data_IF_630159921260
#
_entry.id   IF_630159921260
#
_cell.length_a   1.000
_cell.length_b   1.000
_cell.length_c   1.000
_cell.angle_alpha   90.00
_cell.angle_beta   90.00
_cell.angle_gamma   90.00
#
_symmetry.space_group_name_H-M   'P 1'
#
loop_
_entity.id
_entity.type
_entity.pdbx_description
1 polymer ?
#
# COMPACT_ATOMS: atom_id res chain seq x y z
N UNK A 1 3.12 16.19 14.18
CA UNK A 1 3.02 14.73 14.87
C UNK A 1 3.40 13.43 13.72
N UNK A 2 4.43 12.28 13.81
CA UNK A 2 4.25 11.77 12.59
C UNK A 2 3.32 10.34 13.00
N UNK A 3 2.91 10.43 11.96
CA UNK A 3 1.99 9.30 11.02
C UNK A 3 2.68 8.06 11.32
N UNK A 4 2.18 7.16 11.86
CA UNK A 4 3.09 5.24 12.00
C UNK A 4 1.86 4.85 12.64
N UNK A 5 1.83 3.69 12.09
CA UNK A 5 1.20 2.06 12.06
C UNK A 5 1.83 1.04 11.64
N UNK A 6 1.15 0.24 11.94
CA UNK A 6 1.75 -1.11 11.36
C UNK A 6 0.60 -2.11 10.63
N UNK A 7 0.45 -3.19 10.50
CA UNK A 7 0.02 -4.08 9.21
C UNK A 7 -0.72 -4.95 10.33
N UNK A 8 -2.04 -4.45 11.10
CA UNK A 8 -2.99 -5.20 12.03
C UNK A 8 -3.56 -6.11 11.64
N UNK A 9 -4.04 -7.29 12.60
CA UNK A 9 -4.80 -8.63 12.41
C UNK A 9 -6.18 -8.24 12.76
N UNK A 10 -7.23 -8.29 11.88
CA UNK A 10 -8.47 -8.26 11.42
C UNK A 10 -8.94 -9.31 12.75
N UNK A 11 -8.57 -10.27 13.35
CA UNK A 11 -9.04 -10.81 14.47
C UNK A 11 -9.67 -10.70 15.37
N UNK A 12 -9.70 -9.62 16.18
CA UNK A 12 -10.97 -8.67 17.38
C UNK A 12 -11.58 -7.33 16.92
N UNK A 13 -11.73 -7.66 15.52
CA UNK A 13 -13.13 -6.65 14.55
C UNK A 13 -12.25 -5.70 14.27
N UNK A 14 -13.01 -4.85 13.75
CA UNK A 14 -12.79 -3.68 13.10
C UNK A 14 -12.24 -2.50 14.40
N UNK A 15 -13.67 -2.41 15.58
CA UNK A 15 -13.05 -1.73 16.83
C UNK A 15 -11.78 -1.81 17.41
N UNK A 16 -11.26 -3.22 17.80
CA UNK A 16 -10.00 -3.79 17.97
C UNK A 16 -8.83 -3.21 17.29
N UNK A 17 -8.70 -3.23 15.96
CA UNK A 17 -7.87 -2.77 15.31
C UNK A 17 -7.47 -0.94 15.95
N UNK A 18 -8.32 -0.46 15.99
CA UNK A 18 -8.27 1.41 16.12
C UNK A 18 -7.37 1.29 18.16
N UNK A 19 -8.52 0.05 18.77
CA UNK A 19 -7.53 0.15 20.14
C UNK A 19 -6.42 -0.99 19.89
N UNK A 20 -6.12 -1.80 18.98
CA UNK A 20 -4.39 -1.82 18.88
C UNK A 20 -3.36 -1.25 18.61
N UNK A 21 -4.40 -0.08 17.94
CA UNK A 21 -2.87 0.84 17.32
C UNK A 21 -2.63 1.99 18.43
N UNK A 22 -3.97 2.66 19.26
CA UNK A 22 -3.66 3.26 20.26
C UNK A 22 -2.74 2.68 21.50
N UNK A 23 -3.09 1.54 21.16
CA UNK A 23 -2.11 0.74 22.53
C UNK A 23 -0.70 0.66 22.46
N UNK A 24 -0.21 0.48 20.83
CA UNK A 24 1.04 0.81 20.41
C UNK A 24 1.73 1.69 20.13
N UNK A 25 1.17 2.86 20.54
CA UNK A 25 0.94 4.12 20.00
C UNK A 25 1.12 4.81 18.57
N UNK A 26 0.09 4.16 18.22
CA UNK A 26 0.01 4.43 16.64
C UNK A 26 -0.81 5.25 16.22
N UNK A 27 -1.32 5.84 15.17
CA UNK A 27 -2.19 7.12 14.70
C UNK A 27 -2.69 7.01 13.35
N UNK A 28 -2.83 5.17 12.87
CA UNK A 28 -2.77 4.89 11.18
C UNK A 28 -2.37 3.58 11.97
N UNK A 29 -2.74 2.77 10.88
CA UNK A 29 -2.56 1.44 10.79
C UNK A 29 -3.17 0.89 8.64
N UNK A 30 -2.34 -0.42 9.03
CA UNK A 30 -2.81 -1.29 7.81
C UNK A 30 -3.58 -2.45 7.83
N UNK A 31 -4.65 -2.99 7.13
CA UNK A 31 -5.35 -4.14 7.32
C UNK A 31 -5.33 -5.13 6.29
N UNK A 32 -5.59 -6.05 6.07
CA UNK A 32 -6.66 -7.08 5.16
C UNK A 32 -7.53 -6.73 5.22
N UNK A 33 -8.56 -6.59 4.04
CA UNK A 33 -10.01 -6.37 3.88
C UNK A 33 -10.91 -7.87 4.17
N UNK A 34 -9.68 -8.84 3.31
CA UNK A 34 -10.10 -10.02 3.79
C UNK A 34 -9.06 -11.17 3.65
N UNK A 35 -9.06 -12.65 3.97
CA UNK A 35 -7.71 -13.44 4.36
C UNK A 35 -6.51 -12.78 3.24
N UNK A 36 -5.65 -12.78 3.95
CA UNK A 36 -4.38 -12.37 3.10
C UNK A 36 -4.04 -13.44 1.74
N UNK A 37 -4.41 -15.22 2.04
CA UNK A 37 -4.48 -15.71 1.09
C UNK A 37 -5.86 -15.86 0.00
N UNK A 38 -6.47 -14.60 0.38
CA UNK A 38 -7.71 -14.80 -0.73
C UNK A 38 -8.92 -15.56 0.13
N UNK A 39 -10.05 -15.27 -0.84
CA UNK A 39 -11.40 -16.03 -0.39
C UNK A 39 -12.18 -15.23 -0.06
N UNK A 40 -13.76 -16.04 0.51
CA UNK A 40 -14.53 -15.20 0.82
C UNK A 40 -14.37 -14.32 2.07
N UNK A 41 -14.51 -13.04 2.19
CA UNK A 41 -14.49 -12.17 2.87
C UNK A 41 -15.66 -12.44 4.24
N UNK A 42 -15.71 -12.12 5.68
CA UNK A 42 -16.63 -12.27 6.77
C UNK A 42 -17.41 -11.11 6.43
N UNK A 43 -19.05 -10.84 6.49
CA UNK A 43 -19.70 -9.88 6.82
C UNK A 43 -19.30 -8.74 7.76
N UNK A 44 -19.09 -7.41 7.01
CA UNK A 44 -18.75 -6.29 8.02
C UNK A 44 -20.22 -5.94 8.87
N UNK A 45 -19.27 -6.15 10.45
CA UNK A 45 -20.36 -5.42 11.47
C UNK A 45 -20.42 -3.86 11.36
N UNK A 46 -21.70 -3.26 10.71
CA UNK A 46 -21.87 -1.87 11.03
C UNK A 46 -21.42 -1.49 12.19
N UNK A 47 -21.57 -1.72 13.35
CA UNK A 47 -21.74 -1.50 15.17
C UNK A 47 -20.06 -1.00 15.30
N UNK A 48 -19.51 -2.44 14.87
CA UNK A 48 -17.83 -2.34 15.14
C UNK A 48 -17.23 -1.67 13.81
N UNK A 49 -17.45 -1.39 12.74
CA UNK A 49 -17.11 -0.26 11.79
C UNK A 49 -17.54 1.28 12.38
N UNK A 50 -18.63 1.41 13.01
CA UNK A 50 -18.50 2.88 13.62
C UNK A 50 -17.78 3.19 15.01
N UNK A 51 -17.38 1.88 16.01
CA UNK A 51 -16.47 2.06 16.63
C UNK A 51 -15.19 2.39 16.25
N UNK A 52 -14.94 1.80 15.56
CA UNK A 52 -13.60 2.24 14.47
C UNK A 52 -13.69 3.72 14.17
N UNK A 53 -14.58 4.07 13.29
CA UNK A 53 -14.28 5.23 13.13
C UNK A 53 -14.30 6.20 14.36
N UNK A 54 -15.29 6.35 15.43
CA UNK A 54 -15.55 6.59 16.51
C UNK A 54 -14.11 7.27 17.22
N UNK A 55 -13.44 5.95 16.98
CA UNK A 55 -12.04 6.11 17.71
C UNK A 55 -10.94 6.69 16.96
N UNK A 56 -10.97 6.55 15.19
CA UNK A 56 -10.18 7.53 14.67
C UNK A 56 -10.51 8.79 14.36
N UNK A 57 -11.91 9.12 14.81
CA UNK A 57 -11.98 10.58 14.95
C UNK A 57 -11.55 11.09 16.22
N UNK A 58 -12.41 10.53 17.33
CA UNK A 58 -11.46 11.11 18.94
C UNK A 58 -10.38 11.33 18.75
N UNK A 59 -9.10 10.47 18.20
CA UNK A 59 -7.76 10.18 18.25
C UNK A 59 -6.63 10.66 17.21
N UNK A 60 -7.55 11.61 16.15
CA UNK A 60 -7.28 12.16 15.20
C UNK A 60 -6.04 11.43 14.37
N UNK A 61 -7.11 10.07 14.20
CA UNK A 61 -5.90 8.96 13.41
C UNK A 61 -5.39 9.80 11.59
N UNK A 62 -4.43 9.66 11.17
CA UNK A 62 -4.21 9.63 9.86
C UNK A 62 -5.24 8.72 9.15
N UNK A 63 -5.05 9.22 7.72
CA UNK A 63 -5.71 7.69 6.95
C UNK A 63 -5.24 6.41 7.14
N UNK A 64 -6.32 5.06 7.23
CA UNK A 64 -6.13 4.08 7.70
C UNK A 64 -5.78 3.34 5.85
N UNK A 65 -4.91 1.98 5.99
CA UNK A 65 -5.13 1.31 4.65
C UNK A 65 -5.09 0.05 5.03
N UNK A 66 -6.36 -0.47 3.58
CA UNK A 66 -6.50 -1.60 3.52
C UNK A 66 -6.13 -2.33 3.02
N UNK A 67 -5.37 -3.57 2.84
CA UNK A 67 -4.70 -4.08 1.63
C UNK A 67 -4.80 -5.14 0.90
N UNK A 68 -5.30 -5.36 -0.21
CA UNK A 68 -5.57 -6.15 -0.67
C UNK A 68 -4.83 -7.42 -0.74
N UNK A 69 -5.36 -8.75 -0.50
CA UNK A 69 -4.92 -10.34 -0.55
C UNK A 69 -3.67 -10.38 -1.81
N UNK A 70 -2.52 -10.94 -1.08
CA UNK A 70 -1.38 -11.11 -1.73
C UNK A 70 -1.92 -11.88 -3.01
N UNK A 71 -3.09 -12.99 -2.83
CA UNK A 71 -3.69 -14.01 -3.92
C UNK A 71 -4.37 -12.98 -5.33
N UNK A 72 -4.20 -11.61 -5.16
CA UNK A 72 -5.07 -10.87 -6.04
C UNK A 72 -3.63 -10.62 -7.37
N UNK A 73 -4.19 -11.03 -8.20
CA UNK A 73 -3.21 -10.68 -9.61
C UNK A 73 -4.24 -10.53 -11.10
N UNK A 74 -3.84 -8.79 -10.96
CA UNK A 74 -4.92 -8.60 -11.97
C UNK A 74 -4.15 -8.82 -13.33
N UNK A 75 -3.06 -9.07 -13.67
CA UNK A 75 -2.54 -9.22 -15.22
C UNK A 75 -2.23 -10.73 -14.68
N UNK A 76 -2.68 -11.64 -14.67
CA UNK A 76 -2.49 -13.02 -14.69
C UNK A 76 -2.18 -13.63 -15.78
N UNK A 77 -2.07 -14.14 -16.76
CA UNK A 77 -2.13 -15.20 -17.65
C UNK A 77 -3.83 -15.88 -18.10
N UNK A 78 -4.14 -16.29 -16.61
CA UNK A 78 -5.37 -16.75 -16.54
C UNK A 78 -6.69 -15.75 -16.57
N UNK A 79 -7.14 -15.77 -17.49
CA UNK A 79 -8.60 -14.93 -17.35
C UNK A 79 -9.58 -14.99 -16.10
N UNK A 80 -9.67 -15.83 -15.68
CA UNK A 80 -10.43 -16.33 -14.48
C UNK A 80 -9.75 -15.82 -13.33
N UNK A 81 -8.31 -15.78 -12.91
CA UNK A 81 -7.78 -15.35 -12.03
C UNK A 81 -8.20 -13.22 -12.19
N UNK A 82 -8.05 -13.18 -13.11
CA UNK A 82 -8.26 -11.88 -13.65
C UNK A 82 -9.28 -11.48 -13.16
N UNK A 83 -10.41 -12.23 -13.65
CA UNK A 83 -11.94 -11.93 -13.42
C UNK A 83 -12.21 -11.78 -11.87
N UNK A 84 -11.88 -13.09 -11.21
CA UNK A 84 -11.86 -12.78 -9.76
C UNK A 84 -11.03 -11.93 -8.95
N UNK A 85 -9.83 -11.48 -9.44
CA UNK A 85 -9.28 -10.06 -9.25
C UNK A 85 -10.30 -9.03 -9.05
N UNK A 86 -10.52 -8.36 -10.09
CA UNK A 86 -11.58 -7.65 -10.66
C UNK A 86 -13.30 -7.61 -9.16
N UNK A 87 -13.59 -8.88 -9.23
CA UNK A 87 -14.85 -8.70 -8.91
C UNK A 87 -13.92 -8.80 -7.26
N UNK A 88 -12.87 -9.11 -6.61
CA UNK A 88 -12.46 -9.41 -5.30
C UNK A 88 -12.01 -7.99 -5.18
N UNK A 89 -11.91 -6.85 -5.94
CA UNK A 89 -11.24 -5.32 -6.00
C UNK A 89 -12.76 -4.47 -5.53
N UNK A 90 -14.32 -5.03 -6.29
CA UNK A 90 -15.34 -4.53 -6.34
C UNK A 90 -15.90 -4.68 -4.69
N UNK A 91 -15.48 -6.08 -4.52
CA UNK A 91 -16.11 -5.93 -3.12
C UNK A 91 -15.48 -5.79 -2.05
N UNK A 92 -14.47 -5.33 -2.23
CA UNK A 92 -13.33 -4.44 -1.11
C UNK A 92 -13.68 -3.09 -1.35
N UNK A 93 -14.04 -2.67 -2.19
CA UNK A 93 -14.39 -1.17 -2.21
C UNK A 93 -15.99 -1.19 -1.57
N UNK A 94 -17.15 -1.73 -1.65
CA UNK A 94 -17.78 -2.05 -1.31
C UNK A 94 -17.98 -1.86 0.39
N UNK A 95 -17.12 -2.60 1.34
CA UNK A 95 -16.72 -2.87 2.02
C UNK A 95 -16.17 -1.57 3.17
N UNK A 96 -15.25 -1.08 2.60
CA UNK A 96 -14.40 0.21 2.58
C UNK A 96 -15.34 1.05 2.81
N UNK A 97 -16.91 1.16 2.21
CA UNK A 97 -17.80 2.32 2.20
C UNK A 97 -18.23 2.00 4.11
N UNK A 98 -17.57 1.40 4.86
CA UNK A 98 -17.99 1.33 5.92
C UNK A 98 -16.86 1.77 7.14
N UNK A 99 -15.81 2.06 6.19
CA UNK A 99 -14.58 3.39 7.13
C UNK A 99 -13.96 3.92 6.01
N UNK A 100 -15.01 5.08 6.11
CA UNK A 100 -15.18 6.44 4.56
C UNK A 100 -12.89 7.02 4.96
N UNK A 101 -13.01 7.23 3.70
CA UNK A 101 -11.78 8.13 3.46
C UNK A 101 -10.56 7.19 3.72
N UNK A 102 -11.05 6.04 3.62
CA UNK A 102 -9.46 4.91 3.31
C UNK A 102 -8.57 4.93 2.25
N UNK A 103 -7.55 4.83 2.18
CA UNK A 103 -6.58 3.93 1.47
C UNK A 103 -6.87 2.80 0.84
N UNK A 104 -6.71 2.19 0.23
CA UNK A 104 -6.76 0.80 -0.87
C UNK A 104 -5.64 0.68 -1.71
N UNK A 105 -5.03 -0.09 -0.75
CA UNK A 105 -3.73 -0.60 -1.54
C UNK A 105 -3.65 -1.73 -2.30
N UNK A 106 -3.14 -2.45 -3.35
CA UNK A 106 -2.98 -3.29 -4.17
C UNK A 106 -1.16 -3.53 -4.74
N UNK A 107 -0.98 -4.52 -4.81
CA UNK A 107 -0.22 -5.12 -5.57
C UNK A 107 -0.40 -5.48 -7.43
N UNK A 108 0.26 -4.50 -7.89
CA UNK A 108 -0.74 -4.38 -9.51
C UNK A 108 -0.24 -6.03 -10.36
N UNK A 109 0.26 -7.08 -9.75
CA UNK A 109 0.87 -7.76 -9.88
C UNK A 109 1.54 -8.69 -11.00
N UNK A 110 1.68 -9.67 -11.12
CA UNK A 110 2.85 -10.40 -11.58
C UNK A 110 2.15 -10.96 -13.20
N UNK A 111 2.75 -10.92 -14.44
CA UNK A 111 2.10 -10.85 -15.54
C UNK A 111 2.69 -12.41 -16.25
N UNK A 112 3.16 -13.45 -15.42
CA UNK A 112 3.13 -14.57 -15.53
C UNK A 112 3.88 -15.16 -16.91
N UNK A 113 4.76 -14.21 -17.40
CA UNK A 113 5.38 -14.98 -18.86
C UNK A 113 4.66 -14.12 -19.55
N UNK A 114 4.18 -13.29 -19.89
CA UNK A 114 2.96 -12.53 -21.28
C UNK A 114 4.19 -10.73 -21.66
N UNK A 115 4.95 -10.55 -20.64
CA UNK A 115 5.77 -9.91 -20.36
C UNK A 115 5.02 -8.50 -20.07
N UNK A 116 5.96 -7.42 -19.48
CA UNK A 116 5.28 -5.98 -18.72
C UNK A 116 4.58 -5.58 -19.59
N UNK A 117 4.28 -5.15 -20.35
CA UNK A 117 3.90 -4.36 -21.44
C UNK A 117 2.45 -4.78 -21.55
N UNK A 118 2.01 -5.88 -21.67
CA UNK A 118 0.53 -6.66 -21.69
C UNK A 118 0.60 -6.62 -19.85
N UNK A 119 0.84 -7.24 -19.20
CA UNK A 119 0.79 -7.01 -17.77
C UNK A 119 0.02 -5.46 -17.56
N UNK A 120 0.89 -5.00 -17.36
CA UNK A 120 0.67 -2.96 -17.32
C UNK A 120 -1.17 -2.87 -18.06
N UNK A 121 -1.22 -3.55 -19.19
CA UNK A 121 -2.17 -3.09 -20.24
C UNK A 121 -3.46 -3.83 -19.49
N UNK A 122 -3.12 -5.15 -19.06
CA UNK A 122 -4.86 -5.92 -18.03
C UNK A 122 -4.72 -5.13 -16.77
N UNK A 123 -3.37 -4.71 -16.15
CA UNK A 123 -4.08 -4.54 -14.79
C UNK A 123 -4.60 -3.00 -14.56
N UNK A 124 -4.04 -1.97 -15.71
CA UNK A 124 -4.71 -0.66 -15.94
C UNK A 124 -6.70 -0.96 -17.02
N UNK A 125 -6.81 -2.05 -17.62
CA UNK A 125 -8.52 -2.19 -17.79
C UNK A 125 -8.73 -2.75 -16.71
N UNK A 126 -8.27 -3.70 -15.62
CA UNK A 126 -9.06 -3.90 -14.69
C UNK A 126 -9.45 -2.46 -13.55
N UNK A 127 -8.63 -1.58 -13.48
CA UNK A 127 -8.78 -1.19 -12.65
C UNK A 127 -9.64 0.16 -13.26
N UNK A 128 -9.89 0.27 -14.47
CA UNK A 128 -10.91 1.24 -15.66
C UNK A 128 -12.26 0.06 -15.11
N UNK A 129 -12.14 -1.19 -15.29
CA UNK A 129 -13.54 -1.59 -15.23
C UNK A 129 -14.06 -1.84 -13.88
N UNK A 130 -12.96 -1.83 -12.78
CA UNK A 130 -13.54 -1.71 -11.25
C UNK A 130 -14.25 -0.40 -10.82
N UNK A 131 -13.54 1.21 -11.82
CA UNK A 131 -13.89 2.41 -11.39
C UNK A 131 -15.71 2.46 -12.42
N UNK A 132 -15.71 1.54 -13.62
CA UNK A 132 -17.21 1.80 -13.73
C UNK A 132 -18.07 1.28 -13.18
N UNK A 133 -17.63 0.40 -12.78
CA UNK A 133 -18.84 -0.03 -11.49
C UNK A 133 -19.06 0.65 -10.19
N UNK A 134 -18.09 0.85 -9.62
CA UNK A 134 -17.53 1.75 -8.36
C UNK A 134 -17.44 3.15 -8.32
N UNK A 135 -19.12 3.55 -8.52
CA UNK A 135 -19.07 4.99 -9.09
C UNK A 135 -18.77 5.73 -7.89
N UNK A 136 -19.37 5.61 -7.07
CA UNK A 136 -18.93 6.84 -5.34
C UNK A 136 -18.60 6.12 -4.21
N UNK A 137 -17.18 6.13 -4.12
CA UNK A 137 -15.99 6.12 -3.02
C UNK A 137 -15.74 7.22 -2.57
N UNK A 138 -15.35 7.25 -0.98
CA UNK A 138 -14.49 8.09 -0.45
C UNK A 138 -13.32 7.54 -0.40
N UNK A 139 -13.22 6.07 -0.73
CA UNK A 139 -11.74 5.42 -0.75
C UNK A 139 -11.12 5.37 -2.13
N UNK A 140 -9.43 5.96 -1.79
CA UNK A 140 -8.75 6.04 -3.04
C UNK A 140 -7.83 4.81 -3.56
N UNK A 141 -7.81 4.40 -4.29
CA UNK A 141 -6.85 3.12 -4.61
C UNK A 141 -5.69 3.35 -4.76
N UNK A 142 -4.56 3.03 -4.48
CA UNK A 142 -3.46 2.85 -4.46
C UNK A 142 -2.73 1.72 -4.83
N UNK A 143 -1.46 2.11 -6.09
CA UNK A 143 -0.85 1.24 -7.01
C UNK A 143 0.44 1.05 -5.77
N UNK A 144 0.72 -0.31 -5.55
CA UNK A 144 2.03 0.05 -4.69
C UNK A 144 3.77 -0.44 -5.31
N UNK A 145 4.17 -0.12 -5.31
CA UNK A 145 5.67 -0.17 -5.80
C UNK A 145 6.50 -1.41 -5.58
N UNK A 146 6.57 -2.15 -6.77
CA UNK A 146 6.93 -3.70 -6.35
C UNK A 146 8.64 -3.68 -6.41
N UNK A 147 9.18 -4.63 -5.79
CA UNK A 147 10.69 -5.00 -6.08
C UNK A 147 10.87 -5.56 -7.38
N UNK A 148 10.18 -6.31 -8.19
CA UNK A 148 10.48 -6.87 -9.23
C UNK A 148 10.58 -8.20 -9.35
N UNK A 149 10.72 -9.00 -8.14
CA UNK A 149 10.14 -10.53 -7.91
C UNK A 149 9.75 -11.43 -8.83
N UNK A 150 10.59 -12.23 -10.14
CA UNK A 150 10.24 -12.91 -10.95
C UNK A 150 9.02 -12.06 -12.43
N UNK A 151 8.09 -12.38 -12.18
CA UNK A 151 7.56 -11.63 -13.22
C UNK A 151 6.48 -10.59 -12.83
N UNK A 152 6.90 -9.64 -11.80
CA UNK A 152 6.11 -8.40 -10.99
C UNK A 152 6.52 -7.50 -11.87
N UNK A 153 5.11 -6.49 -11.97
CA UNK A 153 5.29 -5.00 -12.69
C UNK A 153 5.00 -4.41 -12.02
N UNK A 154 5.41 -3.11 -11.93
CA UNK A 154 5.56 -1.68 -11.01
C UNK A 154 6.62 -1.30 -10.12
N UNK A 155 7.41 -2.11 -10.78
CA UNK A 155 9.03 -2.18 -10.38
C UNK A 155 9.51 -0.69 -10.00
N UNK A 156 9.36 -0.07 -11.96
CA UNK A 156 9.73 1.61 -11.99
C UNK A 156 8.98 2.02 -11.90
N UNK A 157 9.36 3.39 -11.46
CA UNK A 157 8.47 4.55 -11.59
C UNK A 157 7.15 4.40 -12.59
N UNK A 158 8.15 4.42 -13.84
CA UNK A 158 7.61 4.79 -15.57
C UNK A 158 6.41 3.28 -15.49
N UNK A 159 6.81 2.27 -14.62
CA UNK A 159 5.97 1.31 -14.80
C UNK A 159 4.71 1.68 -14.37
N UNK A 160 4.72 2.03 -13.05
CA UNK A 160 3.89 2.43 -12.33
C UNK A 160 2.96 3.97 -12.95
N UNK A 161 3.57 4.87 -13.32
CA UNK A 161 3.10 6.14 -14.24
C UNK A 161 2.03 5.40 -15.75
N UNK A 162 2.73 4.77 -16.21
CA UNK A 162 2.24 3.53 -17.21
C UNK A 162 0.76 3.00 -17.06
N UNK A 163 0.55 2.25 -15.88
CA UNK A 163 -0.42 2.34 -15.31
C UNK A 163 -1.55 2.84 -14.80
N UNK A 164 -1.30 3.85 -14.68
CA UNK A 164 -1.95 5.19 -14.22
C UNK A 164 -2.24 5.42 -15.42
N UNK A 165 -1.52 6.31 -16.28
CA UNK A 165 -2.10 6.85 -17.54
C UNK A 165 -2.92 5.66 -18.45
N UNK A 166 -2.20 4.45 -18.77
CA UNK A 166 -3.54 3.39 -19.43
C UNK A 166 -4.77 3.66 -18.52
N UNK A 167 -4.84 3.44 -17.29
CA UNK A 167 -6.03 3.53 -16.69
C UNK A 167 -6.97 4.47 -16.82
N UNK A 168 -5.98 5.62 -16.99
CA UNK A 168 -7.06 7.18 -16.97
C UNK A 168 -7.50 7.03 -18.34
N UNK A 169 -6.53 6.81 -19.61
CA UNK A 169 -6.68 6.56 -20.86
C UNK A 169 -7.94 6.16 -20.92
N UNK A 170 -8.51 4.92 -20.65
CA UNK A 170 -9.52 3.80 -20.52
C UNK A 170 -10.47 4.23 -19.47
N UNK A 171 -10.71 5.02 -18.69
CA UNK A 171 -11.61 4.98 -17.53
C UNK A 171 -12.16 6.98 -18.16
N UNK A 172 -11.15 7.66 -18.12
CA UNK A 172 -11.42 8.96 -18.53
C UNK A 172 -10.51 9.85 -17.27
N UNK A 173 -10.96 11.39 -17.49
CA UNK A 173 -9.56 11.78 -17.07
C UNK A 173 -9.87 12.23 -15.36
N UNK A 174 -11.34 11.91 -14.99
CA UNK A 174 -12.07 11.65 -13.32
C UNK A 174 -11.77 10.88 -12.44
N UNK A 175 -10.46 10.15 -13.20
CA UNK A 175 -9.96 8.74 -12.67
C UNK A 175 -9.02 9.20 -11.34
N UNK A 176 -8.33 10.25 -12.01
CA UNK A 176 -7.22 10.62 -11.62
C UNK A 176 -7.04 11.11 -10.17
N UNK A 177 -8.61 11.57 -9.61
CA UNK A 177 -8.57 12.23 -8.06
C UNK A 177 -8.75 10.52 -7.14
N UNK A 178 -9.27 9.59 -7.94
CA UNK A 178 -9.33 8.68 -7.26
C UNK A 178 -8.01 6.90 -7.22
N UNK A 179 -6.86 7.63 -7.81
CA UNK A 179 -5.72 6.52 -8.17
C UNK A 179 -4.51 7.13 -7.48
N UNK A 180 -3.86 6.83 -6.79
CA UNK A 180 -2.55 7.07 -6.36
C UNK A 180 -1.73 5.80 -6.22
N UNK A 181 -0.59 6.39 -5.24
CA UNK A 181 0.59 5.28 -4.96
C UNK A 181 0.94 5.20 -3.49
N UNK A 182 1.25 4.30 -3.26
CA UNK A 182 1.73 3.55 -1.96
C UNK A 182 3.45 3.13 -2.44
N UNK A 183 4.40 3.95 -1.60
CA UNK A 183 5.61 4.11 -1.97
C UNK A 183 6.45 2.81 -0.89
N UNK A 184 6.85 1.64 -0.99
CA UNK A 184 7.38 0.62 0.24
C UNK A 184 8.62 0.69 -0.45
N UNK A 185 9.63 1.13 0.81
CA UNK A 185 10.97 1.24 1.30
C UNK A 185 11.82 0.32 0.27
N UNK A 186 11.48 -1.02 1.34
CA UNK A 186 12.19 -2.02 0.80
C UNK A 186 11.46 -2.52 -0.58
N UNK A 187 10.49 -2.49 -1.18
CA UNK A 187 10.60 -2.87 -2.53
C UNK A 187 11.31 -1.46 -3.55
N UNK A 188 11.44 -0.48 -3.26
CA UNK A 188 12.14 0.51 -4.20
C UNK A 188 13.20 -0.14 -4.11
N UNK A 189 14.31 -0.46 -2.81
CA UNK A 189 15.24 -0.71 -3.02
C UNK A 189 15.73 -1.86 -3.77
N UNK A 190 14.85 -3.22 -3.53
CA UNK A 190 15.32 -4.21 -4.17
C UNK A 190 15.10 -3.66 -5.44
N UNK A 191 14.22 -2.87 -5.69
CA UNK A 191 13.81 -2.38 -7.36
C UNK A 191 14.85 -2.02 -8.11
N UNK A 192 15.98 -1.29 -7.23
CA UNK A 192 17.50 -0.46 -7.78
C UNK A 192 17.63 0.94 -7.47
N UNK A 193 16.47 1.22 -6.82
CA UNK A 193 16.32 2.59 -5.95
C UNK A 193 17.18 2.63 -4.68
N UNK A 194 18.21 3.54 -5.14
CA UNK A 194 19.61 3.73 -3.62
C UNK A 194 18.96 4.84 -2.92
N UNK A 195 17.89 4.14 -1.94
CA UNK A 195 17.44 5.59 -1.10
C UNK A 195 18.74 6.08 0.02
N UNK A 196 19.65 4.91 0.29
CA UNK A 196 20.68 5.13 1.35
C UNK A 196 21.67 6.34 1.01
N UNK A 197 21.72 6.23 -0.37
CA UNK A 197 22.99 7.49 -0.69
C UNK A 197 22.73 9.16 -1.49
N UNK A 198 21.46 8.10 -1.94
CA UNK A 198 20.90 9.58 -2.84
C UNK A 198 19.25 9.33 -2.67
N UNK A 199 18.63 9.69 -1.19
CA UNK A 199 17.32 9.66 -1.01
C UNK A 199 16.47 11.32 -1.47
N UNK A 200 17.15 12.13 -1.47
CA UNK A 200 16.32 13.03 -2.40
C UNK A 200 16.14 12.87 -3.82
N UNK A 201 17.53 12.53 -4.37
CA UNK A 201 17.37 12.14 -5.75
C UNK A 201 16.08 11.33 -6.00
N UNK A 202 16.05 10.11 -5.20
CA UNK A 202 15.11 9.15 -5.39
C UNK A 202 13.85 9.67 -5.46
N UNK A 203 13.19 10.99 -4.38
CA UNK A 203 12.75 11.53 -4.13
C UNK A 203 11.66 12.47 -5.45
N UNK A 204 13.34 12.92 -5.79
CA UNK A 204 12.94 14.01 -6.89
C UNK A 204 12.31 13.30 -8.12
N UNK A 205 13.24 12.04 -8.45
CA UNK A 205 12.78 11.05 -9.60
C UNK A 205 11.38 10.77 -9.69
N UNK A 206 10.59 10.32 -8.57
CA UNK A 206 9.38 9.89 -8.06
C UNK A 206 8.69 11.45 -8.50
N UNK A 207 9.15 12.49 -8.14
CA UNK A 207 8.39 13.31 -8.67
C UNK A 207 7.84 14.09 -9.84
N UNK A 208 9.00 14.23 -9.97
CA UNK A 208 9.25 14.12 -11.79
C UNK A 208 8.20 13.16 -12.79
N UNK A 209 8.25 11.67 -12.34
CA UNK A 209 7.61 11.07 -13.32
C UNK A 209 6.46 10.81 -12.88
N UNK A 210 5.84 10.28 -11.52
CA UNK A 210 4.58 10.19 -11.00
C UNK A 210 3.95 11.15 -10.09
N UNK A 211 4.78 12.67 -9.99
CA UNK A 211 4.53 13.40 -9.38
C UNK A 211 4.15 13.32 -7.23
N UNK A 212 4.79 13.54 -6.79
CA UNK A 212 4.51 13.78 -5.12
C UNK A 212 3.12 14.12 -4.74
N UNK A 213 1.61 14.60 -5.30
CA UNK A 213 0.87 14.69 -5.17
C UNK A 213 -0.52 13.51 -5.26
N UNK A 214 0.60 12.39 -5.76
CA UNK A 214 -0.20 10.96 -6.15
C UNK A 214 0.59 10.52 -5.11
N UNK A 215 1.47 10.57 -3.94
CA UNK A 215 1.66 9.71 -3.03
C UNK A 215 1.08 9.98 -1.92
N UNK A 216 0.40 8.95 -1.12
CA UNK A 216 -0.73 9.14 -0.02
C UNK A 216 -0.26 7.91 1.05
N UNK A 217 0.56 6.61 0.93
CA UNK A 217 0.93 6.27 2.01
C UNK A 217 2.59 5.66 1.77
N UNK A 218 3.21 5.20 2.58
CA UNK A 218 4.27 5.00 2.15
C UNK A 218 4.69 3.17 3.59
N UNK A 219 4.47 1.76 3.00
CA UNK A 219 5.72 1.23 3.63
C UNK A 219 6.53 1.48 3.65
N UNK A 220 7.01 1.50 5.32
CA UNK A 220 8.31 1.81 5.65
C UNK A 220 9.15 0.34 6.53
N UNK A 221 9.97 0.16 5.52
CA UNK A 221 9.97 -1.20 5.73
C UNK A 221 11.81 -1.43 5.68
N UNK A 222 12.91 -2.49 6.16
CA UNK A 222 13.85 -2.24 6.01
C UNK A 222 14.26 -3.63 4.89
N UNK A 223 15.15 -3.82 4.31
CA UNK A 223 15.46 -5.27 3.23
C UNK A 223 16.46 -6.00 4.05
N UNK A 224 16.20 -7.26 4.09
CA UNK A 224 17.14 -8.28 3.92
C UNK A 224 18.25 -7.97 3.16
N UNK A 225 18.28 -8.05 1.84
CA UNK A 225 19.04 -7.71 0.49
C UNK A 225 19.42 -6.39 0.76
N UNK A 226 20.40 -6.66 -0.65
CA UNK A 226 21.51 -5.81 -0.96
C UNK A 226 20.79 -4.74 -2.08
N UNK A 227 20.56 -4.01 -2.45
CA UNK A 227 20.05 -2.80 -3.30
C UNK A 227 20.18 -3.62 -4.59
N UNK A 228 19.02 -3.55 -5.17
CA UNK A 228 18.77 -4.68 -7.14
C UNK A 228 18.57 -6.04 -6.75
N UNK A 229 18.41 -6.64 -5.86
CA UNK A 229 18.22 -7.85 -5.09
C UNK A 229 16.62 -8.62 -6.03
N UNK A 230 15.67 -7.57 -6.28
CA UNK A 230 14.47 -8.70 -6.52
C UNK A 230 13.72 -9.52 -5.81
N UNK A 231 14.04 -9.62 -4.47
CA UNK A 231 13.47 -10.27 -3.21
C UNK A 231 12.28 -10.48 -2.74
N UNK A 232 11.82 -8.77 -2.55
CA UNK A 232 10.93 -8.84 -1.58
C UNK A 232 10.90 -8.63 -0.07
N UNK A 233 11.80 -8.75 0.90
CA UNK A 233 11.79 -9.43 2.00
C UNK A 233 12.23 -8.49 2.87
N UNK A 234 11.10 -8.29 3.89
CA UNK A 234 11.13 -7.23 4.77
C UNK A 234 11.95 -7.60 5.79
N UNK A 235 12.72 -6.78 6.29
CA UNK A 235 13.40 -7.28 7.94
C UNK A 235 13.08 -6.01 8.75
N UNK A 236 13.21 -6.05 10.43
CA UNK A 236 13.16 -4.89 11.23
C UNK A 236 14.05 -3.73 11.23
N UNK A 237 12.92 -3.16 11.39
CA UNK A 237 13.93 -1.60 11.18
C UNK A 237 15.89 -1.50 11.75
N UNK A 238 16.31 -0.96 10.82
CA UNK A 238 18.06 -0.67 11.18
C UNK A 238 18.26 -2.41 11.70
N UNK A 239 17.79 -3.41 11.11
CA UNK A 239 18.63 -4.54 11.00
C UNK A 239 18.54 -5.48 9.48
N UNK A 240 18.28 -4.31 8.76
CA UNK A 240 18.79 -4.53 7.35
C UNK A 240 19.34 -3.71 6.75
N UNK A 241 19.84 -3.52 4.92
CA UNK A 241 20.58 -3.27 4.37
C UNK A 241 20.39 -1.68 4.06
N UNK A 242 19.18 -0.96 4.39
CA UNK A 242 18.48 0.08 3.97
C UNK A 242 19.48 0.86 5.38
N UNK A 243 18.94 0.57 6.79
CA UNK A 243 19.48 0.65 8.06
C UNK A 243 18.61 1.73 8.37
N UNK A 244 18.60 2.09 9.77
CA UNK A 244 18.16 3.00 10.87
C UNK A 244 17.72 4.66 10.26
N UNK A 245 18.92 5.08 10.12
CA UNK A 245 19.30 6.22 10.18
C UNK A 245 18.47 6.98 8.29
N UNK A 246 18.87 6.20 7.31
CA UNK A 246 17.85 6.23 5.91
C UNK A 246 15.96 6.40 6.18
N UNK A 247 16.00 4.90 6.91
CA UNK A 247 14.10 5.18 7.21
C UNK A 247 14.11 6.07 8.05
N UNK A 248 14.46 6.41 9.33
CA UNK A 248 14.45 7.51 10.04
C UNK A 248 14.29 8.88 9.25
N UNK A 249 15.48 8.93 8.30
CA UNK A 249 15.14 10.64 7.67
C UNK A 249 14.25 10.34 6.21
N UNK A 250 13.56 9.23 5.80
CA UNK A 250 12.57 9.40 5.20
C UNK A 250 11.20 9.77 5.76
N UNK A 251 11.06 9.29 7.44
CA UNK A 251 10.24 9.45 8.02
C UNK A 251 10.09 11.22 8.49
N UNK A 252 11.25 11.91 8.21
CA UNK A 252 11.27 13.37 8.21
C UNK A 252 11.79 13.78 7.04
N UNK A 253 11.67 13.56 6.06
CA UNK A 253 11.72 14.54 4.44
C UNK A 253 10.83 15.21 4.49
N UNK A 254 10.75 16.46 4.08
CA UNK A 254 9.84 17.91 4.04
C UNK A 254 8.53 17.38 3.34
N UNK A 255 8.97 16.41 2.28
CA UNK A 255 7.76 16.50 1.45
C UNK A 255 7.19 15.23 1.49
N UNK A 256 7.82 14.06 2.67
CA UNK A 256 6.69 12.85 3.01
C UNK A 256 6.35 12.65 4.33
N UNK A 257 6.99 13.60 5.31
CA UNK A 257 6.73 13.55 6.51
C UNK A 257 5.12 13.79 7.29
N UNK A 258 4.26 14.27 6.33
CA UNK A 258 2.69 14.19 6.48
C UNK A 258 1.96 13.25 6.35
N UNK A 259 2.66 11.67 4.88
CA UNK A 259 2.00 10.62 5.10
C UNK A 259 1.92 10.02 5.95
N UNK A 260 0.93 8.61 6.03
CA UNK A 260 0.82 7.76 6.91
C UNK A 260 1.84 6.60 6.26
N UNK A 261 2.63 6.39 7.20
CA UNK A 261 3.75 5.43 7.25
C UNK A 261 3.63 4.02 8.15
N UNK A 262 3.68 2.91 7.45
CA UNK A 262 2.80 1.44 8.13
C UNK A 262 4.58 0.85 7.90
N UNK A 263 4.00 -0.07 8.85
CA UNK A 263 5.35 -0.85 9.00
C UNK A 263 4.92 -2.32 9.03
N UNK A 264 5.60 -2.85 8.00
CA UNK A 264 5.38 -4.40 7.75
C UNK A 264 6.62 -5.23 8.13
N UNK A 265 7.13 -4.65 9.15
CA UNK A 265 8.13 -5.69 9.73
C UNK A 265 8.09 -6.96 9.97
N UNK A 266 8.94 -7.84 9.85
CA UNK A 266 8.73 -9.08 10.83
C UNK A 266 9.07 -9.06 12.28
N UNK A 267 7.60 -8.54 12.95
CA UNK A 267 7.80 -8.14 14.55
C UNK A 267 6.26 -8.76 14.77
N UNK A 268 6.49 -9.09 16.45
CA UNK A 268 5.39 -9.42 17.18
C UNK A 268 5.23 -7.65 17.65
N UNK A 269 3.69 -7.65 18.16
CA UNK A 269 3.29 -6.58 18.78
C UNK A 269 4.66 -5.74 20.07
N UNK A 270 5.02 -6.24 20.55
CA UNK A 270 6.08 -5.90 21.26
C UNK A 270 7.07 -4.98 20.30
N UNK A 271 7.59 -5.84 19.69
CA UNK A 271 8.31 -5.10 18.35
C UNK A 271 8.00 -4.03 17.57
N UNK A 272 7.26 -4.07 17.19
CA UNK A 272 6.19 -2.78 16.50
C UNK A 272 6.27 -1.54 17.46
N UNK A 273 6.08 -1.96 19.03
CA UNK A 273 6.22 -0.81 19.96
C UNK A 273 7.38 -0.15 20.01
N UNK A 274 8.68 -0.69 20.09
CA UNK A 274 9.47 -0.22 20.13
C UNK A 274 10.28 0.44 18.84
N UNK A 275 9.92 -0.45 17.65
CA UNK A 275 10.20 0.53 16.11
C UNK A 275 9.29 1.63 16.13
N UNK A 276 8.83 1.39 16.48
CA UNK A 276 6.89 3.11 16.58
C UNK A 276 7.75 4.05 17.56
N UNK A 277 8.13 3.85 19.06
CA UNK A 277 8.81 4.61 19.58
C UNK A 277 10.51 4.86 19.21
N UNK A 278 10.77 4.30 18.77
CA UNK A 278 12.05 4.53 18.16
C UNK A 278 11.87 5.49 16.83
N UNK A 279 11.44 5.45 15.97
CA UNK A 279 10.92 6.43 15.20
C UNK A 279 10.14 7.81 15.32
N UNK A 280 9.65 7.66 16.72
CA UNK A 280 8.68 9.29 17.01
C UNK A 280 9.83 10.01 17.33
N UNK A 281 11.23 9.73 18.17
CA UNK A 281 12.38 10.66 18.74
C UNK A 281 12.56 11.19 17.90
#
# INVERSE_FOLDING_TARGET
MLNIGYHESTANGLEGLGLEALEVGANTFAFFTRNPRGGKAKDIDEVDAQKLCKIMEENNFAPVVAHAPYTMNPCSADPGLREYAKQMMIDDFARLEYIPNSLYNFHPGSHTGQGSDVGIDLTSTMISEVFKTVKNTSTKLLIETMAGKGSEIGRTFEEVKQIIDLAEQKFGSSLKSRLGVCLDTCHIWDGGYDIVSNLDGVIEEFDKIIGLENLYAIHLNDSMNPLGAHKDRHEKIGKGHIGFETLYKVTRHPKLCNLPFILETPNEQSGYIEEIKMLKK
#
